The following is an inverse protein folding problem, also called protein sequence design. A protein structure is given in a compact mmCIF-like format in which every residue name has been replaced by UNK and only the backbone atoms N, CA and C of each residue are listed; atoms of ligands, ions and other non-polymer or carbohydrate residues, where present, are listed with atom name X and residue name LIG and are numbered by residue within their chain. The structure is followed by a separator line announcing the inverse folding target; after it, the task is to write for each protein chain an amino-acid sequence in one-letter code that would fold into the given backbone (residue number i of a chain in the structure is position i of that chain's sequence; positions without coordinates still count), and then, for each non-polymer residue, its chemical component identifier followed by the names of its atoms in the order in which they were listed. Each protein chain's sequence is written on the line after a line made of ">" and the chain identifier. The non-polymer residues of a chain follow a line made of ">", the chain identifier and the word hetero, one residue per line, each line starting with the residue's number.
data_IF_248973238594
#
_entry.id   IF_248973238594
#
_cell.length_a   1.000
_cell.length_b   1.000
_cell.length_c   1.000
_cell.angle_alpha   90.00
_cell.angle_beta   90.00
_cell.angle_gamma   90.00
#
_symmetry.space_group_name_H-M   'P 1'
#
loop_
_entity.id
_entity.type
_entity.pdbx_description
1 polymer ?
#
# COMPACT_ATOMS: atom_id res chain seq x y z
N UNK A 1 20.24 5.91 -4.77
CA UNK A 1 20.15 7.23 -3.62
C UNK A 1 21.37 7.99 -3.51
N UNK A 2 20.90 9.30 -3.20
CA UNK A 2 22.29 10.17 -3.74
C UNK A 2 22.26 10.96 -2.47
N UNK A 3 23.48 11.00 -1.71
CA UNK A 3 23.37 12.04 -0.53
C UNK A 3 24.50 13.17 -0.48
N UNK A 4 24.18 14.21 -0.66
CA UNK A 4 24.87 15.68 -0.75
C UNK A 4 25.40 16.28 0.52
N UNK A 5 26.65 16.41 0.56
CA UNK A 5 27.19 16.99 1.47
C UNK A 5 27.81 18.17 1.21
N UNK A 6 28.24 19.11 2.38
CA UNK A 6 29.11 20.28 2.22
C UNK A 6 30.23 20.06 2.38
N UNK A 7 31.45 21.02 2.16
CA UNK A 7 32.59 21.19 2.54
C UNK A 7 33.03 20.95 3.89
N UNK A 8 32.25 20.77 5.01
CA UNK A 8 32.23 20.33 6.25
C UNK A 8 31.75 19.37 6.64
N UNK A 9 31.55 18.17 5.44
CA UNK A 9 31.17 16.88 5.90
C UNK A 9 29.96 16.68 6.44
N UNK A 10 29.02 17.35 6.24
CA UNK A 10 27.60 17.93 6.85
C UNK A 10 26.15 17.48 5.75
N UNK A 11 25.67 16.56 5.74
CA UNK A 11 24.52 16.31 5.49
C UNK A 11 23.19 17.24 4.95
N UNK A 12 23.28 17.75 3.52
CA UNK A 12 22.83 18.81 3.34
C UNK A 12 21.17 18.29 2.19
N UNK A 13 21.49 17.55 2.09
CA UNK A 13 20.30 16.28 1.37
C UNK A 13 20.61 15.79 0.89
N UNK A 14 19.78 14.99 -0.11
CA UNK A 14 19.98 13.57 -0.98
C UNK A 14 18.44 13.32 -1.85
N UNK A 15 18.90 12.74 -3.10
CA UNK A 15 18.32 12.23 -4.05
C UNK A 15 17.88 11.08 -4.20
N UNK A 16 16.32 10.38 -4.30
CA UNK A 16 16.10 9.52 -4.39
C UNK A 16 15.35 9.20 -5.61
N UNK A 17 16.37 8.45 -6.93
CA UNK A 17 15.63 8.05 -8.00
C UNK A 17 15.32 7.04 -8.22
N UNK A 18 14.03 6.67 -8.73
CA UNK A 18 13.19 5.49 -8.54
C UNK A 18 13.54 4.94 -10.29
N UNK A 19 14.16 3.74 -9.93
CA UNK A 19 14.35 2.86 -11.30
C UNK A 19 12.92 1.79 -11.31
N UNK A 20 12.19 1.74 -12.44
CA UNK A 20 11.67 0.68 -12.69
C UNK A 20 10.79 0.04 -11.90
N UNK A 21 9.83 0.98 -11.78
CA UNK A 21 8.99 0.72 -11.02
C UNK A 21 7.75 0.11 -11.68
N UNK A 22 7.11 -0.97 -11.16
CA UNK A 22 6.46 -2.30 -11.56
C UNK A 22 4.83 -1.96 -11.68
N UNK A 23 4.73 -1.15 -12.50
CA UNK A 23 3.01 -0.61 -12.97
C UNK A 23 2.19 -1.63 -12.83
N UNK A 24 2.88 -2.52 -13.70
CA UNK A 24 1.76 -3.75 -14.17
C UNK A 24 0.78 -4.80 -12.73
N UNK A 25 1.54 -4.61 -11.93
CA UNK A 25 1.53 -5.31 -10.58
C UNK A 25 0.02 -4.36 -10.28
N UNK A 26 0.35 -3.17 -10.47
CA UNK A 26 -0.99 -2.66 -9.80
C UNK A 26 -2.68 -3.23 -10.53
N UNK A 27 -2.71 -3.70 -11.74
CA UNK A 27 -3.35 -4.23 -12.65
C UNK A 27 -3.65 -5.93 -12.54
N UNK A 28 -2.23 -6.58 -12.34
CA UNK A 28 -2.30 -7.83 -12.56
C UNK A 28 -1.57 -8.73 -11.29
N UNK A 29 -2.07 -9.38 -10.56
CA UNK A 29 -1.40 -10.11 -9.31
C UNK A 29 -1.23 -11.77 -10.00
N UNK A 30 0.13 -12.12 -9.77
CA UNK A 30 0.73 -13.29 -9.86
C UNK A 30 0.03 -13.96 -8.82
N UNK A 31 -0.38 -15.49 -9.27
CA UNK A 31 -0.71 -16.31 -7.85
C UNK A 31 -0.03 -16.90 -6.73
N UNK A 32 -0.26 -16.21 -5.75
CA UNK A 32 -0.24 -16.17 -4.24
C UNK A 32 0.91 -14.83 -4.44
N UNK A 33 0.87 -13.64 -4.53
CA UNK A 33 1.32 -12.25 -5.04
C UNK A 33 0.37 -11.00 -4.48
N UNK A 34 0.23 -10.34 -3.87
CA UNK A 34 0.15 -9.17 -3.26
C UNK A 34 -0.15 -7.85 -4.20
N UNK A 35 -0.70 -6.95 -3.96
CA UNK A 35 -0.41 -5.48 -4.45
C UNK A 35 0.01 -5.18 -3.64
N UNK A 36 0.25 -3.88 -4.30
CA UNK A 36 1.42 -2.81 -3.28
C UNK A 36 0.71 -2.32 -2.01
N UNK A 37 1.20 -2.81 -0.58
CA UNK A 37 0.77 -2.59 0.31
C UNK A 37 0.09 -1.58 1.05
N UNK A 38 0.04 -0.31 0.17
CA UNK A 38 -0.06 1.54 0.64
C UNK A 38 -1.78 1.01 0.54
N UNK A 39 -2.00 0.25 -0.73
CA UNK A 39 -3.45 -0.02 -0.89
C UNK A 39 -4.33 -0.88 0.10
N UNK A 40 -3.43 -1.55 0.94
CA UNK A 40 -3.90 -2.55 2.13
C UNK A 40 -4.07 -1.39 3.40
N UNK A 41 -3.25 -1.16 3.12
CA UNK A 41 -3.02 0.21 4.72
C UNK A 41 -4.23 1.04 4.63
N UNK A 42 -4.31 1.64 3.42
CA UNK A 42 -5.42 2.71 2.91
C UNK A 42 -6.55 2.25 3.57
N UNK A 43 -6.65 0.76 3.03
CA UNK A 43 -8.44 0.11 3.53
C UNK A 43 -8.51 -0.16 5.00
N UNK A 44 -7.16 -0.25 5.75
CA UNK A 44 -7.11 -0.53 7.47
C UNK A 44 -7.03 0.93 8.01
N UNK A 45 -6.27 1.36 7.61
CA UNK A 45 -5.55 2.44 8.51
C UNK A 45 -6.05 4.11 8.23
N UNK A 46 -6.97 4.18 7.20
CA UNK A 46 -7.58 5.59 7.15
C UNK A 46 -8.94 5.80 8.01
N UNK A 47 -8.57 6.95 8.21
CA UNK A 47 -9.38 8.01 9.05
C UNK A 47 -10.80 7.81 8.76
N UNK A 48 -11.78 8.03 9.14
CA UNK A 48 -13.04 7.85 8.95
C UNK A 48 -13.62 8.96 7.76
N UNK A 49 -12.70 10.37 8.32
CA UNK A 49 -13.39 11.14 6.95
C UNK A 49 -12.77 10.21 5.62
N UNK A 50 -11.28 10.27 5.44
CA UNK A 50 -10.49 9.84 4.15
C UNK A 50 -11.80 8.75 3.65
N UNK A 51 -12.00 7.75 4.72
CA UNK A 51 -13.22 6.18 4.33
C UNK A 51 -14.24 6.55 3.61
N UNK A 52 -14.70 7.72 4.44
CA UNK A 52 -16.08 8.47 3.53
C UNK A 52 -15.82 8.90 2.03
N UNK A 53 -14.85 9.60 2.28
CA UNK A 53 -15.11 10.90 1.02
C UNK A 53 -14.21 9.81 -0.13
N UNK A 54 -13.25 8.43 -0.22
CA UNK A 54 -12.91 7.99 -0.80
C UNK A 54 -13.64 6.24 -1.18
N UNK A 55 -14.74 6.15 -0.41
CA UNK A 55 -15.38 5.16 -0.62
C UNK A 55 -15.22 3.59 -0.31
N UNK A 56 -13.79 4.13 1.16
CA UNK A 56 -13.17 2.65 1.25
C UNK A 56 -13.97 1.72 1.83
N UNK A 57 -13.78 0.53 1.33
CA UNK A 57 -14.34 -0.61 2.07
C UNK A 57 -13.06 -1.58 2.32
N UNK A 58 -13.49 -2.79 2.51
CA UNK A 58 -12.40 -3.82 2.80
C UNK A 58 -11.60 -4.28 1.39
N UNK A 59 -10.50 -4.77 1.56
CA UNK A 59 -9.71 -4.69 0.37
C UNK A 59 -10.17 -6.02 -0.66
N UNK A 60 -10.55 -7.05 0.47
CA UNK A 60 -11.14 -7.62 -0.22
C UNK A 60 -12.71 -7.38 -1.48
N UNK A 61 -13.13 -6.09 -1.35
CA UNK A 61 -14.12 -5.58 -2.34
C UNK A 61 -13.38 -4.94 -3.68
N UNK A 62 -12.36 -5.06 -3.76
CA UNK A 62 -11.49 -4.34 -4.67
C UNK A 62 -11.04 -5.53 -5.53
N UNK A 63 -11.45 -5.32 -7.22
CA UNK A 63 -10.98 -6.54 -7.92
C UNK A 63 -9.39 -6.34 -8.02
N UNK A 64 -8.83 -5.72 -7.89
CA UNK A 64 -6.84 -5.24 -7.90
C UNK A 64 -6.47 -5.47 -6.71
N UNK A 65 -7.04 -5.87 -5.57
CA UNK A 65 -6.59 -6.54 -4.11
C UNK A 65 -6.87 -7.49 -3.64
N UNK A 66 -7.90 -8.84 -4.61
CA UNK A 66 -8.49 -9.94 -4.63
C UNK A 66 -8.18 -10.72 -5.87
N UNK A 67 -7.48 -10.50 -6.29
CA UNK A 67 -7.10 -11.60 -7.81
C UNK A 67 -6.03 -12.93 -6.70
N UNK A 68 -6.62 -14.07 -6.21
CA UNK A 68 -6.37 -14.92 -5.94
C UNK A 68 -5.12 -15.13 -4.78
N UNK A 69 -5.35 -14.06 -3.52
CA UNK A 69 -4.57 -14.61 -3.07
C UNK A 69 -4.75 -15.44 -1.64
N UNK A 70 -5.07 -16.31 -1.46
CA UNK A 70 -5.01 -17.28 -0.05
C UNK A 70 -4.90 -16.75 1.10
N UNK A 71 -4.01 -15.74 1.31
CA UNK A 71 -3.72 -15.67 2.78
C UNK A 71 -3.76 -13.98 2.95
N UNK A 72 -4.60 -13.52 2.11
CA UNK A 72 -5.10 -11.84 2.82
C UNK A 72 -5.88 -12.37 4.28
N UNK A 73 -6.86 -13.70 4.27
CA UNK A 73 -7.74 -13.65 5.29
C UNK A 73 -7.10 -13.79 6.76
N UNK A 74 -5.89 -13.65 6.63
CA UNK A 74 -5.32 -13.72 8.51
C UNK A 74 -5.11 -12.45 8.60
N UNK A 75 -5.13 -11.08 7.83
CA UNK A 75 -4.80 -10.06 8.42
C UNK A 75 -6.85 -9.02 8.87
N UNK A 76 -7.72 -9.57 7.78
CA UNK A 76 -8.66 -9.26 8.26
C UNK A 76 -9.53 -10.21 9.16
N UNK A 77 -8.70 -10.59 9.80
CA UNK A 77 -9.51 -12.03 10.99
C UNK A 77 -8.86 -11.18 11.99
N UNK A 78 -8.22 -10.06 12.10
CA UNK A 78 -8.08 -9.62 13.54
C UNK A 78 -8.81 -8.36 14.35
N UNK A 79 -9.69 -7.97 13.43
CA UNK A 79 -10.54 -6.82 13.27
C UNK A 79 -11.75 -6.72 13.86
N UNK A 80 -12.21 -6.47 14.69
CA UNK A 80 -14.22 -6.33 14.62
C UNK A 80 -14.55 -5.71 13.10
N UNK A 81 -15.00 -6.54 12.64
CA UNK A 81 -16.61 -5.87 11.57
C UNK A 81 -17.60 -5.19 12.75
N UNK A 82 -17.35 -3.50 12.80
CA UNK A 82 -18.17 -3.14 12.81
C UNK A 82 -18.97 -2.72 11.95
N UNK A 83 -20.21 -3.77 12.19
CA UNK A 83 -21.62 -4.24 11.32
C UNK A 83 -22.21 -2.38 11.98
N UNK A 84 -22.61 -1.39 11.31
CA UNK A 84 -23.71 -0.67 11.20
C UNK A 84 -23.70 0.15 9.43
#
# INVERSE_FOLDING_TARGET
>A
MEVHFDEEYTIVGGNITYYLFEKTRVCVQSTDEKNFHIFYYLCVDASARIRKSLQLNSPDTYHYLNQDCSQTKQLTKSYPQDTD
#
